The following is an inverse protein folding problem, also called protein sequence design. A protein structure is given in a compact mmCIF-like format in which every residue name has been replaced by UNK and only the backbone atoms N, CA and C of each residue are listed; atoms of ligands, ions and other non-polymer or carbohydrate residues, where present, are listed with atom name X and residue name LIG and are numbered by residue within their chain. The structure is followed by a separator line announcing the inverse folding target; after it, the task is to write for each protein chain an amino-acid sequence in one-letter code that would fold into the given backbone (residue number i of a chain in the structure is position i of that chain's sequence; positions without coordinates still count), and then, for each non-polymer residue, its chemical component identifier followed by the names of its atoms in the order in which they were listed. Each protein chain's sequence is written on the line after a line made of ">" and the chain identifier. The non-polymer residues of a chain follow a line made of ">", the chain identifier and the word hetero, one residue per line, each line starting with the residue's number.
data_IF_464085277863
#
_entry.id   IF_464085277863
#
_cell.length_a   1.000
_cell.length_b   1.000
_cell.length_c   1.000
_cell.angle_alpha   90.00
_cell.angle_beta   90.00
_cell.angle_gamma   90.00
#
_symmetry.space_group_name_H-M   'P 1'
#
loop_
_entity.id
_entity.type
_entity.pdbx_description
1 polymer ?
#
# COMPACT_ATOMS: atom_id res chain seq x y z
N UNK A 1 -11.77 9.05 11.06
CA UNK A 1 -10.61 7.82 10.47
C UNK A 1 -11.02 8.09 8.79
N UNK A 2 -10.18 7.27 8.43
CA UNK A 2 -10.16 7.38 7.01
C UNK A 2 -11.05 6.27 6.73
N UNK A 3 -12.06 6.23 5.96
CA UNK A 3 -12.62 4.67 5.47
C UNK A 3 -11.87 3.98 4.47
N UNK A 4 -12.16 2.41 4.67
CA UNK A 4 -11.79 2.13 4.24
C UNK A 4 -11.76 1.54 2.70
N UNK A 5 -13.54 1.72 2.58
CA UNK A 5 -13.96 1.56 1.15
C UNK A 5 -14.65 0.50 1.81
N UNK A 6 -14.45 -0.61 2.80
CA UNK A 6 -15.14 -1.81 2.82
C UNK A 6 -15.65 -1.79 4.29
N UNK A 7 -17.00 -1.70 4.18
CA UNK A 7 -18.26 -1.58 5.54
C UNK A 7 -17.81 -2.43 6.53
N UNK A 8 -17.99 -3.88 6.16
CA UNK A 8 -17.38 -4.98 7.85
C UNK A 8 -16.47 -4.15 8.68
N UNK A 9 -15.09 -3.86 7.63
CA UNK A 9 -14.00 -3.23 8.11
C UNK A 9 -14.20 -1.75 8.99
N UNK A 10 -14.57 -1.34 8.28
CA UNK A 10 -15.22 0.03 8.61
C UNK A 10 -15.76 0.17 10.20
N UNK A 11 -16.60 -0.91 10.21
CA UNK A 11 -17.26 -0.75 11.33
C UNK A 11 -16.30 -1.79 12.54
N UNK A 12 -15.58 -2.66 11.97
CA UNK A 12 -14.63 -3.37 13.20
C UNK A 12 -13.59 -1.98 13.66
N UNK A 13 -13.07 -1.16 12.84
CA UNK A 13 -12.20 -0.49 12.68
C UNK A 13 -12.92 0.59 13.50
N UNK A 14 -14.10 0.87 13.82
CA UNK A 14 -14.51 1.81 14.33
C UNK A 14 -14.52 3.35 13.82
N UNK A 15 -15.40 2.92 12.37
CA UNK A 15 -14.87 4.18 11.16
C UNK A 15 -13.67 4.35 10.39
N UNK A 16 -13.44 2.90 10.24
CA UNK A 16 -11.69 3.49 9.41
C UNK A 16 -10.79 3.24 10.35
N UNK A 17 -9.46 3.87 9.26
CA UNK A 17 -8.52 3.56 9.81
C UNK A 17 -8.17 4.97 10.63
N UNK A 18 -7.30 4.85 11.43
CA UNK A 18 -7.18 6.40 12.80
C UNK A 18 -5.91 6.83 12.34
N UNK A 19 -6.28 8.15 12.92
CA UNK A 19 -4.52 8.67 12.69
C UNK A 19 -3.61 7.70 13.69
N UNK A 20 -2.47 8.34 13.08
CA UNK A 20 -1.10 7.55 14.24
C UNK A 20 -1.51 6.40 14.40
N UNK A 21 -2.29 5.58 13.53
CA UNK A 21 -2.00 3.88 13.25
C UNK A 21 -0.86 3.56 12.79
N UNK A 22 -0.37 2.21 13.15
CA UNK A 22 0.40 1.64 12.26
C UNK A 22 -0.67 0.46 11.91
N UNK A 23 -1.00 -0.14 10.82
CA UNK A 23 -1.83 -1.54 10.49
C UNK A 23 -0.78 -2.17 9.66
N UNK A 24 -0.62 -3.49 9.76
CA UNK A 24 0.75 -4.48 9.75
C UNK A 24 -0.56 -5.54 8.60
N UNK A 25 -0.45 -5.48 7.63
CA UNK A 25 -1.23 -6.61 6.49
C UNK A 25 -0.08 -7.70 6.49
N UNK A 26 -0.21 -8.56 7.20
CA UNK A 26 0.66 -9.74 6.54
C UNK A 26 -0.20 -11.00 6.02
N UNK A 27 0.43 -11.74 4.58
CA UNK A 27 0.14 -12.17 3.75
C UNK A 27 1.19 -13.21 3.08
N UNK A 28 0.67 -14.65 2.79
CA UNK A 28 1.81 -15.29 2.07
C UNK A 28 2.15 -14.75 0.76
N UNK A 29 3.20 -14.86 0.19
CA UNK A 29 3.56 -14.63 -1.12
C UNK A 29 2.24 -14.74 -2.11
N UNK A 30 2.25 -14.21 -2.97
CA UNK A 30 1.31 -14.56 -4.10
C UNK A 30 -0.31 -14.70 -3.63
N UNK A 31 -0.70 -14.42 -2.35
CA UNK A 31 -2.11 -13.76 -1.86
C UNK A 31 -3.07 -12.52 -2.31
N UNK A 32 -2.72 -12.17 -2.95
CA UNK A 32 -3.18 -10.55 -3.63
C UNK A 32 -3.07 -9.60 -2.69
N UNK A 33 -2.14 -9.59 -1.97
CA UNK A 33 -2.04 -8.47 -0.66
C UNK A 33 -1.75 -7.04 -1.12
N UNK A 34 -0.99 -7.28 -2.54
CA UNK A 34 -0.87 -5.80 -3.46
C UNK A 34 -1.85 -5.68 -3.93
N UNK A 35 -3.29 -6.39 -4.45
CA UNK A 35 -4.26 -5.81 -4.70
C UNK A 35 -4.98 -5.56 -3.96
N UNK A 36 -5.22 -6.23 -2.74
CA UNK A 36 -6.02 -5.65 -1.16
C UNK A 36 -5.64 -4.12 -0.81
N UNK A 37 -4.04 -3.83 -0.99
CA UNK A 37 -3.40 -2.74 -0.56
C UNK A 37 -4.10 -1.54 -1.70
N UNK A 38 -3.55 -1.45 -2.81
CA UNK A 38 -4.06 -1.09 -3.91
C UNK A 38 -5.30 -0.51 -3.79
N UNK A 39 -6.10 -1.25 -3.70
CA UNK A 39 -7.84 -1.14 -3.42
C UNK A 39 -8.21 -0.63 -2.46
N UNK A 40 -7.62 -0.63 -0.80
CA UNK A 40 -7.62 0.47 -0.23
C UNK A 40 -7.18 2.29 -0.43
N UNK A 41 -6.35 1.83 -0.88
CA UNK A 41 -5.87 3.48 -1.55
C UNK A 41 -6.31 3.72 -2.29
N UNK A 42 -7.29 3.31 -3.61
CA UNK A 42 -7.92 3.68 -4.67
C UNK A 42 -9.16 4.27 -3.80
N UNK A 43 -9.71 3.59 -2.57
CA UNK A 43 -11.24 3.58 -2.26
C UNK A 43 -10.73 4.74 -1.49
N UNK A 44 -9.47 4.84 -0.11
CA UNK A 44 -9.56 6.43 0.55
C UNK A 44 -9.53 7.65 -0.49
N UNK A 45 -8.60 7.41 -1.45
CA UNK A 45 -8.45 8.43 -2.18
C UNK A 45 -9.89 8.82 -2.83
N UNK A 46 -10.34 8.36 -3.89
CA UNK A 46 -11.35 8.51 -4.98
C UNK A 46 -12.95 8.52 -4.23
N UNK A 47 -13.12 8.33 -2.86
CA UNK A 47 -14.45 7.82 -2.34
C UNK A 47 -14.18 8.57 -0.99
N UNK A 48 -13.10 8.66 -0.27
CA UNK A 48 -12.97 9.82 0.93
C UNK A 48 -11.99 11.02 0.53
N UNK A 49 -11.93 11.18 -0.77
CA UNK A 49 -10.90 12.45 -0.89
C UNK A 49 -9.39 12.51 -0.51
N UNK A 50 -9.15 11.52 0.33
CA UNK A 50 -7.59 11.17 1.24
C UNK A 50 -6.57 11.37 -0.05
N UNK A 51 -5.54 11.93 0.73
CA UNK A 51 -4.28 11.87 -0.22
C UNK A 51 -3.31 10.89 0.20
N UNK A 52 -2.92 9.95 -0.75
CA UNK A 52 -2.46 8.99 -0.59
C UNK A 52 -1.02 8.47 -1.27
N UNK A 53 -0.33 8.15 -0.08
CA UNK A 53 1.16 7.98 -0.77
C UNK A 53 1.64 6.37 -0.45
N UNK A 54 2.37 5.47 -1.95
CA UNK A 54 2.45 4.47 -2.06
C UNK A 54 3.74 3.90 -2.27
N UNK A 55 4.46 3.76 -0.99
CA UNK A 55 6.08 3.35 -1.85
C UNK A 55 6.16 1.59 -2.08
N UNK A 56 6.46 1.58 -3.09
CA UNK A 56 6.44 0.04 -3.81
C UNK A 56 7.99 -0.13 -3.88
N UNK A 57 8.39 -1.22 -3.26
CA UNK A 57 9.44 -1.41 -2.99
C UNK A 57 10.07 -2.75 -3.61
N UNK A 58 8.96 -3.30 -4.40
CA UNK A 58 8.84 -4.75 -5.44
C UNK A 58 8.60 -4.30 -6.15
N UNK A 59 7.65 -3.62 -6.44
CA UNK A 59 6.94 -3.27 -8.28
C UNK A 59 7.18 -2.23 -8.73
N UNK A 60 7.20 -1.58 -10.07
CA UNK A 60 7.59 -0.69 -10.60
C UNK A 60 6.44 0.25 -10.27
N UNK A 61 6.75 1.66 -10.45
CA UNK A 61 5.45 2.80 -10.61
C UNK A 61 4.44 2.04 -11.80
N UNK A 62 5.22 1.91 -13.18
CA UNK A 62 4.06 1.75 -14.25
C UNK A 62 3.62 0.74 -13.87
N UNK A 63 4.06 -0.41 -13.68
CA UNK A 63 3.37 -1.84 -13.17
C UNK A 63 1.92 -1.40 -11.94
N UNK A 64 2.27 -1.02 -10.55
CA UNK A 64 1.34 -0.83 -10.32
C UNK A 64 0.25 0.04 -10.99
N UNK A 65 0.52 0.84 -11.79
CA UNK A 65 -0.67 2.08 -12.43
C UNK A 65 -1.49 1.13 -13.44
N UNK A 66 -0.65 0.05 -13.57
CA UNK A 66 -1.24 -1.12 -14.57
C UNK A 66 -2.07 -1.97 -13.79
N UNK A 67 -1.90 -2.18 -12.65
CA UNK A 67 -2.75 -2.81 -11.99
C UNK A 67 -3.73 -2.02 -11.62
N UNK A 68 -3.75 -0.65 -10.88
CA UNK A 68 -4.96 0.25 -10.47
C UNK A 68 -5.84 0.42 -11.40
N UNK A 69 -5.32 0.89 -12.52
CA UNK A 69 -6.13 0.60 -13.79
C UNK A 69 -7.34 -0.16 -14.08
N UNK A 70 -6.88 -1.49 -14.08
CA UNK A 70 -7.57 -3.05 -14.73
C UNK A 70 -8.38 -3.27 -13.28
N UNK A 71 -7.83 -2.98 -12.37
CA UNK A 71 -8.86 -3.09 -10.84
C UNK A 71 -9.95 -1.88 -10.91
N UNK A 72 -9.09 -0.74 -11.22
CA UNK A 72 -10.56 0.46 -10.90
C UNK A 72 -11.42 0.07 -12.47
N UNK A 73 -10.98 -0.37 -13.26
CA UNK A 73 -12.27 -0.42 -14.57
C UNK A 73 -12.59 -1.99 -14.42
N UNK A 74 -12.34 -2.67 -14.13
CA UNK A 74 -12.89 -4.17 -13.98
C UNK A 74 -12.45 -4.85 -15.20
N UNK A 75 -11.23 -4.40 -15.60
CA UNK A 75 -10.89 -5.38 -17.02
C UNK A 75 -9.92 -6.00 -16.33
N UNK A 76 -10.08 -7.53 -17.09
CA UNK A 76 -8.97 -8.23 -16.77
C UNK A 76 -7.61 -8.05 -17.15
N UNK A 77 -6.29 -7.93 -16.36
CA UNK A 77 -5.00 -7.74 -16.45
C UNK A 77 -3.98 -8.66 -17.28
N UNK A 78 -4.48 -10.09 -17.06
CA UNK A 78 -3.88 -11.31 -17.81
C UNK A 78 -4.83 -10.97 -19.56
N UNK A 79 -5.94 -10.61 -19.77
CA UNK A 79 -6.17 -10.40 -21.20
C UNK A 79 -5.50 -9.08 -21.81
N UNK A 80 -4.99 -8.10 -20.85
CA UNK A 80 -4.45 -6.88 -21.05
C UNK A 80 -2.64 -7.72 -22.18
N UNK A 81 -2.16 -8.09 -20.56
CA UNK A 81 -1.04 -8.70 -20.85
C UNK A 81 -0.38 -9.76 -21.65
N UNK A 82 -1.35 -10.84 -22.11
CA UNK A 82 -1.44 -11.35 -23.38
C UNK A 82 -1.82 -10.94 -24.13
N UNK A 83 -2.29 -9.48 -24.33
CA UNK A 83 -2.60 -9.23 -25.61
C UNK A 83 -3.68 -9.63 -26.50
N UNK A 84 -4.65 -10.27 -25.70
CA UNK A 84 -5.59 -10.69 -25.76
C UNK A 84 -6.77 -9.51 -26.91
N UNK A 85 -7.74 -9.56 -27.49
CA UNK A 85 -8.47 -8.78 -28.27
C UNK A 85 -9.50 -7.98 -26.62
N UNK A 86 -9.62 -6.57 -26.80
CA UNK A 86 -10.27 -5.94 -26.22
C UNK A 86 -11.22 -5.73 -26.95
N UNK A 87 -12.39 -5.06 -26.32
CA UNK A 87 -12.92 -4.66 -27.21
C UNK A 87 -13.91 -3.32 -26.85
N UNK A 88 -14.94 -2.86 -27.19
CA UNK A 88 -14.96 -0.99 -27.20
C UNK A 88 -15.26 -1.31 -25.86
N UNK A 89 -15.82 -1.77 -24.98
CA UNK A 89 -16.57 -2.08 -24.04
C UNK A 89 -15.36 -1.94 -22.62
N UNK A 90 -14.41 -2.38 -23.19
CA UNK A 90 -12.99 -3.09 -22.18
C UNK A 90 -12.69 -1.93 -22.15
N UNK A 91 -12.04 -0.84 -23.72
CA UNK A 91 -11.57 0.47 -23.91
C UNK A 91 -12.30 1.33 -23.38
N UNK A 92 -13.51 1.48 -22.97
CA UNK A 92 -14.49 2.19 -22.49
C UNK A 92 -14.14 2.32 -20.98
N UNK A 93 -14.20 1.24 -20.29
CA UNK A 93 -13.44 0.81 -19.04
C UNK A 93 -12.53 1.24 -18.73
N UNK A 94 -11.56 1.12 -19.68
CA UNK A 94 -10.15 1.48 -18.86
C UNK A 94 -9.73 2.95 -19.09
N UNK A 95 -10.69 3.58 -19.95
CA UNK A 95 -10.62 4.61 -20.37
C UNK A 95 -11.24 5.90 -19.51
N UNK A 96 -12.34 5.50 -18.66
CA UNK A 96 -13.15 5.92 -17.52
C UNK A 96 -12.46 5.80 -16.09
N UNK A 97 -12.05 4.96 -16.13
CA UNK A 97 -10.80 4.29 -14.99
C UNK A 97 -9.82 5.53 -14.76
N UNK A 98 -9.08 5.21 -16.46
CA UNK A 98 -7.76 6.41 -16.38
C UNK A 98 -8.37 7.94 -16.09
N UNK A 99 -9.18 8.22 -16.35
CA UNK A 99 -10.23 9.29 -16.14
C UNK A 99 -9.87 9.60 -14.49
N UNK A 100 -10.38 8.74 -13.75
CA UNK A 100 -11.01 8.75 -12.15
C UNK A 100 -9.52 8.67 -11.67
N UNK A 101 -8.77 8.05 -12.14
CA UNK A 101 -7.53 7.93 -11.59
C UNK A 101 -6.64 9.22 -11.37
N UNK A 102 -6.67 9.36 -13.00
CA UNK A 102 -5.83 11.45 -12.99
C UNK A 102 -6.47 12.38 -11.97
N UNK A 103 -7.53 11.97 -11.59
CA UNK A 103 -8.25 13.29 -10.47
C UNK A 103 -8.25 12.62 -8.67
N UNK A 104 -7.60 11.49 -8.55
CA UNK A 104 -7.20 10.89 -7.68
C UNK A 104 -6.23 11.44 -6.85
N UNK A 105 -5.47 11.70 -5.51
CA UNK A 105 -4.56 12.23 -4.98
C UNK A 105 -3.48 10.61 -4.74
N UNK A 106 -3.26 10.01 -5.69
CA UNK A 106 -2.35 8.85 -4.69
C UNK A 106 -1.04 9.48 -5.71
N UNK A 107 0.06 8.91 -4.87
CA UNK A 107 1.43 9.52 -5.23
C UNK A 107 2.18 7.87 -5.02
N UNK A 108 2.92 7.72 -6.18
CA UNK A 108 3.83 6.29 -6.18
C UNK A 108 5.27 6.70 -6.19
N UNK A 109 6.11 6.18 -4.85
CA UNK A 109 7.49 5.60 -5.19
C UNK A 109 7.75 4.25 -5.04
N UNK A 110 8.72 4.15 -6.15
CA UNK A 110 8.94 3.30 -6.58
C UNK A 110 10.93 2.74 -6.39
N UNK A 111 11.17 3.75 -5.15
CA UNK A 111 12.75 3.80 -5.02
C UNK A 111 12.93 2.33 -4.71
N UNK A 112 13.99 1.73 -5.37
CA UNK A 112 14.47 0.31 -3.96
C UNK A 112 14.98 0.86 -3.15
N UNK A 113 15.27 0.11 -2.05
CA UNK A 113 16.50 -0.47 -1.03
C UNK A 113 15.93 1.35 -0.05
N UNK A 114 14.38 1.53 -0.07
CA UNK A 114 14.11 2.66 0.79
C UNK A 114 14.23 2.15 2.48
N UNK A 115 15.16 3.45 2.81
CA UNK A 115 15.55 3.51 4.38
C UNK A 115 14.18 4.23 5.17
N UNK A 116 13.86 3.47 6.41
CA UNK A 116 12.62 4.82 7.06
C UNK A 116 13.36 6.09 7.32
N UNK A 117 14.56 6.44 7.40
CA UNK A 117 15.13 7.56 6.95
C UNK A 117 14.40 8.71 6.16
N UNK A 118 14.40 7.95 4.78
CA UNK A 118 14.52 8.19 4.00
C UNK A 118 12.84 8.43 3.41
N UNK A 119 12.06 7.77 3.46
CA UNK A 119 11.01 7.54 3.84
C UNK A 119 10.21 8.44 4.38
N UNK A 120 10.41 8.80 5.71
CA UNK A 120 10.22 10.06 6.99
C UNK A 120 10.43 10.94 5.83
N UNK A 121 11.43 11.60 5.40
CA UNK A 121 11.71 12.48 4.31
C UNK A 121 10.61 12.75 3.64
N UNK A 122 10.24 12.01 2.66
CA UNK A 122 9.12 12.21 1.77
C UNK A 122 8.24 12.47 1.84
N UNK A 123 7.68 11.83 3.30
CA UNK A 123 6.67 11.53 3.85
C UNK A 123 5.99 13.38 4.27
N UNK A 124 7.47 13.87 4.85
CA UNK A 124 6.78 15.21 5.21
C UNK A 124 7.28 15.88 4.23
N UNK A 125 8.06 16.06 3.18
CA UNK A 125 7.77 16.94 2.25
C UNK A 125 6.37 16.86 1.13
N UNK A 126 5.36 15.47 0.86
CA UNK A 126 4.89 15.32 0.51
C UNK A 126 3.15 16.22 1.47
N UNK A 127 3.73 15.87 2.82
CA UNK A 127 2.66 16.79 3.46
C UNK A 127 2.59 17.96 3.67
N UNK A 128 3.88 18.70 3.51
CA UNK A 128 4.00 19.79 3.54
C UNK A 128 3.24 20.49 2.17
N UNK A 129 3.70 19.69 0.92
CA UNK A 129 3.32 20.03 -0.33
C UNK A 129 2.13 20.61 -0.96
N UNK A 130 1.32 18.98 -0.28
CA UNK A 130 0.33 18.72 -0.94
C UNK A 130 -0.74 17.81 0.17
N UNK A 131 -0.36 18.14 0.93
CA UNK A 131 -1.08 17.32 2.69
C UNK A 131 -0.71 15.97 2.51
N UNK A 132 -0.63 15.13 2.54
CA UNK A 132 -0.74 13.53 3.25
C UNK A 132 -2.27 13.02 3.90
N UNK A 133 -3.07 11.80 3.97
CA UNK A 133 -3.50 11.30 4.64
C UNK A 133 -3.45 9.88 5.00
N UNK A 134 -2.48 9.26 4.01
CA UNK A 134 -2.41 8.35 4.35
C UNK A 134 -1.35 7.54 3.72
N UNK A 135 -0.77 6.82 4.41
CA UNK A 135 0.92 6.25 3.96
C UNK A 135 0.67 4.27 3.62
N UNK A 136 1.03 3.98 2.45
CA UNK A 136 1.27 2.21 2.04
C UNK A 136 2.15 2.36 1.97
N UNK A 137 3.08 0.79 2.31
CA UNK A 137 4.50 0.51 2.11
C UNK A 137 4.42 -1.34 1.93
N UNK A 138 4.59 -1.45 0.24
CA UNK A 138 4.54 -2.80 0.51
C UNK A 138 5.92 -3.28 -0.08
N UNK A 139 6.73 -3.93 0.11
CA UNK A 139 6.44 -4.86 1.51
C UNK A 139 7.63 -4.44 2.51
N UNK A 140 7.42 -4.84 3.32
CA UNK A 140 8.17 -4.15 4.48
C UNK A 140 9.52 -5.11 4.40
N UNK A 141 9.81 -6.26 4.37
CA UNK A 141 11.14 -6.56 4.24
C UNK A 141 11.98 -6.32 3.28
N UNK A 142 11.76 -5.64 2.25
CA UNK A 142 12.62 -5.28 1.35
C UNK A 142 13.09 -3.59 1.50
N UNK A 143 12.66 -3.17 2.97
CA UNK A 143 13.00 -1.99 3.38
C UNK A 143 14.59 -2.24 3.92
N UNK A 144 15.55 -1.40 4.16
CA UNK A 144 16.85 -1.93 4.94
C UNK A 144 16.94 -1.05 6.39
N UNK A 145 17.27 -1.59 7.26
CA UNK A 145 17.78 -0.21 8.44
C UNK A 145 19.08 0.11 7.99
N UNK A 146 19.40 0.84 8.56
CA UNK A 146 20.88 1.45 8.93
C UNK A 146 21.92 0.43 9.80
N UNK A 147 20.78 0.09 10.82
CA UNK A 147 21.86 -0.76 11.62
C UNK A 147 21.84 -1.98 10.80
N UNK A 148 23.07 -2.91 11.09
CA UNK A 148 23.65 -3.98 10.40
C UNK A 148 23.59 -5.46 11.58
N UNK A 149 22.28 -5.52 11.65
CA UNK A 149 22.06 -6.74 12.76
C UNK A 149 20.94 -7.82 12.17
N UNK A 150 20.41 -8.29 12.62
CA UNK A 150 19.91 -10.01 12.45
C UNK A 150 18.34 -9.27 11.67
N UNK A 151 17.99 -10.17 10.80
CA UNK A 151 16.71 -9.72 9.95
C UNK A 151 15.46 -9.75 11.00
N UNK A 152 15.56 -10.01 12.21
CA UNK A 152 14.15 -9.77 13.07
C UNK A 152 14.23 -8.58 13.73
N UNK A 153 15.60 -8.30 14.20
CA UNK A 153 15.63 -6.77 14.77
C UNK A 153 15.79 -6.17 13.65
N UNK A 154 16.16 -6.06 12.98
CA UNK A 154 15.82 -5.08 11.51
C UNK A 154 14.55 -4.88 11.36
N UNK A 155 13.65 -5.86 10.90
CA UNK A 155 12.05 -5.92 10.86
C UNK A 155 11.68 -4.67 12.29
N UNK A 156 11.81 -5.01 13.57
CA UNK A 156 11.72 -4.43 14.54
C UNK A 156 11.60 -3.15 14.45
N UNK A 157 12.66 -3.03 14.24
CA UNK A 157 13.78 -1.62 13.89
C UNK A 157 12.84 -0.39 12.72
N UNK A 158 12.48 -1.42 11.52
CA UNK A 158 11.85 -1.06 10.56
C UNK A 158 10.07 -0.12 11.32
N UNK A 159 9.69 -1.58 11.62
CA UNK A 159 8.26 -1.12 12.26
C UNK A 159 8.22 0.25 13.54
N UNK A 160 9.16 0.20 14.47
CA UNK A 160 9.03 1.21 15.14
C UNK A 160 9.07 2.43 14.48
N UNK A 161 10.07 2.67 13.77
CA UNK A 161 10.46 3.98 12.96
C UNK A 161 9.01 4.35 12.14
N UNK A 162 8.27 3.39 11.68
CA UNK A 162 7.08 3.66 10.73
C UNK A 162 6.00 3.82 11.31
N UNK A 163 5.73 3.21 13.04
CA UNK A 163 4.86 3.64 14.04
C UNK A 163 4.99 4.87 14.81
N UNK A 164 6.53 5.64 14.68
CA UNK A 164 7.04 6.72 14.74
C UNK A 164 6.48 7.97 13.74
N UNK A 165 6.73 7.44 12.50
CA UNK A 165 5.82 8.17 11.58
C UNK A 165 4.62 8.71 11.34
N UNK A 166 3.70 7.59 11.48
CA UNK A 166 2.35 7.53 11.58
C UNK A 166 2.03 8.28 13.08
N UNK A 167 2.89 8.44 13.75
CA UNK A 167 2.43 9.29 15.01
C UNK A 167 2.70 10.72 14.78
N UNK A 168 3.99 10.63 14.39
CA UNK A 168 4.84 12.01 13.56
C UNK A 168 3.89 13.17 12.98
N UNK A 169 3.20 12.39 11.96
CA UNK A 169 2.39 13.11 10.60
C UNK A 169 0.82 13.11 11.37
N UNK A 170 0.46 12.18 12.52
CA UNK A 170 -0.91 11.68 12.56
C UNK A 170 -1.58 10.85 11.57
N UNK A 171 -1.30 10.11 10.53
CA UNK A 171 -1.79 9.97 9.40
C UNK A 171 -1.65 8.07 9.78
N UNK A 172 -2.35 7.41 9.46
CA UNK A 172 -2.26 5.94 9.45
C UNK A 172 -1.29 5.73 8.50
N UNK A 173 -0.36 4.52 8.59
CA UNK A 173 0.61 4.27 8.06
C UNK A 173 0.17 2.58 7.72
N UNK A 174 0.14 1.87 6.57
CA UNK A 174 -0.17 0.74 6.47
C UNK A 174 0.95 0.20 6.00
N UNK A 175 1.43 -1.06 6.28
CA UNK A 175 2.80 -1.73 5.73
C UNK A 175 2.13 -2.91 5.27
N UNK A 176 2.66 -3.41 4.48
CA UNK A 176 1.82 -5.02 3.78
C UNK A 176 3.90 -5.98 4.46
N UNK A 177 3.22 -7.26 5.10
CA UNK A 177 4.84 -7.75 5.43
C UNK A 177 4.32 -9.23 4.74
N UNK A 178 5.06 -10.32 3.71
CA UNK A 178 5.09 -10.72 3.56
C UNK A 178 5.39 -12.00 4.48
N UNK A 179 4.65 -13.14 4.74
CA UNK A 179 4.84 -14.03 5.43
C UNK A 179 5.97 -15.18 4.93
N UNK A 180 6.90 -15.56 5.21
CA UNK A 180 7.70 -16.81 4.93
C UNK A 180 7.70 -17.97 5.46
N UNK A 181 8.11 -19.49 4.93
CA UNK A 181 7.99 -20.67 5.50
C UNK A 181 8.67 -20.81 6.98
N UNK A 182 9.29 -20.17 7.50
CA UNK A 182 9.54 -20.39 8.95
C UNK A 182 7.98 -20.00 9.52
N UNK A 183 7.48 -19.27 9.28
CA UNK A 183 6.22 -18.57 9.88
C UNK A 183 5.07 -19.54 9.88
N UNK A 184 4.93 -20.20 8.92
CA UNK A 184 4.56 -21.47 8.19
C UNK A 184 4.29 -22.80 9.14
N UNK A 185 5.81 -22.60 9.54
CA UNK A 185 5.89 -23.76 10.27
C UNK A 185 5.96 -23.87 11.51
N UNK A 186 5.54 -22.54 12.38
CA UNK A 186 5.27 -22.42 13.46
C UNK A 186 3.68 -23.14 14.10
N UNK A 187 4.16 -23.64 15.07
CA UNK A 187 2.24 -24.66 15.70
C UNK A 187 1.51 -23.11 15.79
N UNK A 188 1.62 -22.10 15.94
CA UNK A 188 1.11 -20.99 16.50
C UNK A 188 0.47 -20.05 15.27
N UNK A 189 1.44 -20.50 14.10
CA UNK A 189 0.90 -19.91 12.68
C UNK A 189 0.96 -18.45 13.06
N UNK A 190 1.37 -17.46 13.46
CA UNK A 190 1.66 -16.08 14.35
C UNK A 190 2.59 -15.28 13.26
N UNK A 191 2.16 -14.78 12.79
CA UNK A 191 3.81 -13.57 11.91
C UNK A 191 4.12 -12.82 13.63
N UNK A 192 5.67 -13.02 13.23
CA UNK A 192 6.36 -12.11 13.94
C UNK A 192 7.12 -11.20 13.10
N UNK A 193 6.78 -9.83 14.14
CA UNK A 193 7.48 -8.34 13.41
C UNK A 193 8.42 -8.14 14.06
#
# INVERSE_FOLDING_TARGET
>A
GITTGYYQLDKITAGGFQPSDLIILAARPSMGKTAFALNLAMRAAMQGGATVAIFSLEMSKESLMDRMLCAWGRVDMGRVRRAEFLDDSDWKKLADAADDLSRAKIFIDDTAALTPLALRARCRRLKAEHGLDMVVVDYLQLMHSSRNESRELEISDISRNLKALAKELKIPVIALSQLNRKVEERTDKRPVL
#
